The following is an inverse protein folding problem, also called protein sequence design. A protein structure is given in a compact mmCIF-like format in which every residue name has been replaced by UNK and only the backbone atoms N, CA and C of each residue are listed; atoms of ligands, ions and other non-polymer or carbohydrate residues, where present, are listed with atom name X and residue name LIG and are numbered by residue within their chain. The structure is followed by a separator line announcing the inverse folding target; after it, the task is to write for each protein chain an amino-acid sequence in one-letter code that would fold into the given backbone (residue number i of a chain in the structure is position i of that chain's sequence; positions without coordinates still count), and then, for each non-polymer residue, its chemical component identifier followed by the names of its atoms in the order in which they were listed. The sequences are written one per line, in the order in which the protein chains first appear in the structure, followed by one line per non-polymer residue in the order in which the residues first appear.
data_IF_984940723796
#
_entry.id   IF_984940723796
#
_cell.length_a   1.000
_cell.length_b   1.000
_cell.length_c   1.000
_cell.angle_alpha   90.00
_cell.angle_beta   90.00
_cell.angle_gamma   90.00
#
_symmetry.space_group_name_H-M   'P 1'
#
loop_
_entity.id
_entity.type
_entity.pdbx_description
1 polymer ?
#
# COMPACT_ATOMS: atom_id res chain seq x y z
N UNK A 1 47.60 -16.74 13.79
CA UNK A 1 47.27 -15.35 14.38
C UNK A 1 45.70 -15.06 14.03
N UNK A 2 44.84 -15.88 14.58
CA UNK A 2 43.11 -15.48 14.24
C UNK A 2 42.80 -14.38 14.64
N UNK A 3 42.04 -14.29 13.69
CA UNK A 3 41.20 -13.12 13.56
C UNK A 3 39.80 -12.43 14.80
N UNK A 4 39.99 -11.77 15.33
CA UNK A 4 38.71 -11.55 16.44
C UNK A 4 37.52 -10.81 15.39
N UNK A 5 36.18 -12.09 15.13
CA UNK A 5 34.97 -11.23 15.16
C UNK A 5 34.34 -10.75 15.85
N UNK A 6 33.90 -9.04 15.89
CA UNK A 6 33.35 -9.14 16.56
C UNK A 6 31.61 -9.76 16.84
N UNK A 7 31.16 -10.24 17.21
CA UNK A 7 29.66 -10.54 17.56
C UNK A 7 28.81 -8.99 17.31
N UNK A 8 28.66 -8.83 16.25
CA UNK A 8 28.03 -7.63 16.26
C UNK A 8 26.46 -8.12 16.79
N UNK A 9 26.28 -7.39 18.03
CA UNK A 9 24.68 -7.51 18.54
C UNK A 9 24.04 -6.93 17.95
N UNK A 10 22.50 -7.29 17.23
CA UNK A 10 22.35 -7.06 16.34
C UNK A 10 21.32 -5.72 17.23
N UNK A 11 21.77 -4.55 17.21
CA UNK A 11 21.34 -3.70 18.02
C UNK A 11 20.33 -3.15 16.81
N UNK A 12 18.75 -3.08 18.05
CA UNK A 12 17.71 -2.23 17.54
C UNK A 12 18.05 -0.71 16.44
N UNK A 13 18.80 -0.19 16.78
CA UNK A 13 19.48 0.64 16.20
C UNK A 13 19.47 0.80 14.61
N UNK A 14 19.70 -0.56 14.42
CA UNK A 14 20.06 -0.81 13.25
C UNK A 14 18.63 -0.61 12.42
N UNK A 15 17.36 -0.59 12.49
CA UNK A 15 16.22 -1.24 12.35
C UNK A 15 15.73 0.81 11.99
N UNK A 16 15.81 1.98 13.32
CA UNK A 16 15.80 3.27 13.15
C UNK A 16 16.48 3.69 12.22
N UNK A 17 17.68 3.15 11.75
CA UNK A 17 18.21 3.50 10.33
C UNK A 17 17.74 3.79 9.22
N UNK A 18 16.80 2.93 8.89
CA UNK A 18 15.79 2.91 7.98
C UNK A 18 15.10 3.88 8.13
N UNK A 19 14.63 4.86 8.81
CA UNK A 19 13.71 5.61 9.13
C UNK A 19 13.98 6.82 9.51
N UNK A 20 14.85 7.06 10.35
CA UNK A 20 15.60 8.00 11.32
C UNK A 20 17.24 8.37 11.20
N UNK A 21 17.63 9.61 10.88
CA UNK A 21 19.41 9.56 10.43
C UNK A 21 19.56 10.00 11.74
N UNK A 22 21.20 10.05 11.66
CA UNK A 22 21.81 9.80 13.43
C UNK A 22 21.46 11.14 13.85
N UNK A 23 21.32 11.93 13.77
CA UNK A 23 20.84 13.63 14.22
C UNK A 23 19.26 13.31 14.93
N UNK A 24 18.32 11.89 14.44
CA UNK A 24 17.58 11.67 15.61
C UNK A 24 16.22 12.40 13.86
N UNK A 25 16.69 13.34 13.15
CA UNK A 25 15.22 13.59 12.12
C UNK A 25 14.93 12.75 11.36
N UNK A 26 13.74 12.53 10.51
CA UNK A 26 12.94 11.31 9.74
C UNK A 26 13.67 11.44 8.48
N UNK A 27 13.95 10.99 7.59
CA UNK A 27 14.91 10.60 6.52
C UNK A 27 13.39 10.55 5.75
N UNK A 28 13.54 11.96 5.18
CA UNK A 28 12.96 12.34 3.71
C UNK A 28 13.38 12.41 2.48
N UNK A 29 14.60 12.08 2.21
CA UNK A 29 14.71 11.60 0.59
C UNK A 29 14.31 10.12 0.25
N UNK A 30 14.68 9.86 -0.51
CA UNK A 30 13.87 9.26 -1.79
C UNK A 30 13.97 7.68 -0.95
N UNK A 31 14.95 6.99 -0.64
CA UNK A 31 15.16 6.27 0.74
C UNK A 31 14.34 5.50 2.02
N UNK A 32 14.09 6.90 2.67
CA UNK A 32 13.50 7.13 3.52
C UNK A 32 12.02 6.66 3.06
N UNK A 33 10.81 8.06 2.68
CA UNK A 33 10.29 8.07 2.08
C UNK A 33 9.55 6.60 1.19
N UNK A 34 10.25 6.01 0.85
CA UNK A 34 10.01 3.88 0.54
C UNK A 34 9.76 3.59 1.63
N UNK A 35 10.46 3.79 2.70
CA UNK A 35 10.39 3.03 4.05
C UNK A 35 9.23 3.59 4.44
N UNK A 36 8.86 4.86 4.69
CA UNK A 36 7.65 5.26 5.35
C UNK A 36 6.33 4.89 4.24
N UNK A 37 6.44 5.15 2.89
CA UNK A 37 5.58 4.59 2.10
C UNK A 37 4.95 3.14 2.42
N UNK A 38 6.06 2.49 2.30
CA UNK A 38 6.23 1.20 2.69
C UNK A 38 5.69 0.59 3.98
N UNK A 39 6.12 1.14 4.96
CA UNK A 39 5.26 1.07 6.71
C UNK A 39 4.14 1.37 6.70
N UNK A 40 3.92 2.49 6.18
CA UNK A 40 2.31 2.70 5.89
C UNK A 40 1.08 1.45 5.40
N UNK A 41 1.87 1.00 4.29
CA UNK A 41 1.14 0.12 3.34
C UNK A 41 0.68 -1.24 4.27
N UNK A 42 1.75 -1.65 4.89
CA UNK A 42 1.55 -2.47 6.03
C UNK A 42 0.96 -2.86 6.77
N UNK A 43 0.73 -1.73 7.68
CA UNK A 43 -0.48 -1.06 8.62
C UNK A 43 -1.78 -0.88 8.32
N UNK A 44 -1.60 -0.41 6.67
CA UNK A 44 -3.17 -0.86 6.43
C UNK A 44 -3.61 -2.05 5.95
N UNK A 45 -2.91 -2.84 5.21
CA UNK A 45 -2.75 -4.23 5.09
C UNK A 45 -3.18 -4.90 6.68
N UNK A 46 -2.72 -4.90 7.04
CA UNK A 46 -2.33 -5.64 8.44
C UNK A 46 -4.02 -5.55 9.24
N UNK A 47 -4.00 -4.02 9.34
CA UNK A 47 -5.57 -3.75 9.69
C UNK A 47 -6.82 -4.19 8.54
N UNK A 48 -6.84 -3.67 7.13
CA UNK A 48 -7.81 -4.88 6.20
C UNK A 48 -7.75 -6.44 6.52
N UNK A 49 -7.05 -7.07 6.75
CA UNK A 49 -6.71 -8.76 7.28
C UNK A 49 -7.20 -8.78 8.58
N UNK A 50 -7.24 -7.84 9.68
CA UNK A 50 -8.11 -8.44 10.92
C UNK A 50 -9.24 -8.05 9.89
N UNK A 51 -10.02 -7.19 9.99
CA UNK A 51 -11.05 -6.99 9.71
C UNK A 51 -12.13 -7.47 8.36
N UNK A 52 -11.70 -8.38 7.60
CA UNK A 52 -11.85 -9.48 6.30
C UNK A 52 -13.06 -10.82 6.91
N UNK A 53 -13.28 -10.54 7.97
CA UNK A 53 -13.69 -11.97 8.22
C UNK A 53 -15.45 -11.25 8.75
N UNK A 54 -16.26 -11.96 8.62
CA UNK A 54 -17.72 -11.86 8.92
C UNK A 54 -17.75 -11.57 10.07
N UNK A 55 -17.29 -11.94 11.04
CA UNK A 55 -16.97 -11.85 12.56
C UNK A 55 -17.21 -9.87 12.69
N UNK A 56 -16.27 -9.56 12.20
CA UNK A 56 -15.94 -8.08 12.08
C UNK A 56 -16.96 -7.39 11.37
N UNK A 57 -17.31 -7.94 10.39
CA UNK A 57 -18.25 -6.99 9.61
C UNK A 57 -19.47 -6.93 10.68
N UNK A 58 -19.90 -8.06 11.53
CA UNK A 58 -20.95 -8.00 12.46
C UNK A 58 -20.75 -6.90 13.38
N UNK A 59 -19.32 -6.90 13.88
CA UNK A 59 -19.06 -5.82 14.65
C UNK A 59 -18.75 -4.73 14.38
N UNK A 60 -18.36 -4.07 13.16
CA UNK A 60 -18.15 -3.12 12.89
C UNK A 60 -19.33 -2.06 12.14
N UNK A 61 -20.55 -3.07 11.95
CA UNK A 61 -21.42 -2.75 10.35
C UNK A 61 -21.21 -2.41 9.67
N UNK A 62 -22.48 -2.75 8.84
CA UNK A 62 -21.79 -2.47 6.93
C UNK A 62 -21.52 -1.35 6.72
N UNK A 63 -21.98 -0.26 6.89
CA UNK A 63 -21.55 0.84 6.19
C UNK A 63 -19.98 1.47 6.37
N UNK A 64 -19.33 1.62 8.30
CA UNK A 64 -18.05 1.69 8.30
C UNK A 64 -17.14 0.43 8.10
N UNK A 65 -17.39 -0.83 8.16
CA UNK A 65 -16.57 -1.94 7.54
C UNK A 65 -16.51 -1.71 5.78
N UNK A 66 -16.84 -1.06 4.86
CA UNK A 66 -17.19 -0.91 3.79
C UNK A 66 -16.28 0.19 3.59
N UNK A 67 -16.17 1.36 4.23
CA UNK A 67 -15.27 2.42 4.36
C UNK A 67 -13.67 2.04 4.57
N UNK A 68 -13.86 1.38 5.63
CA UNK A 68 -12.84 1.01 6.11
C UNK A 68 -11.57 -0.08 4.84
N UNK A 69 -12.83 -1.02 4.60
CA UNK A 69 -12.59 -1.34 3.34
C UNK A 69 -11.57 -0.93 2.42
N UNK A 70 -12.28 0.28 2.09
CA UNK A 70 -11.80 1.02 0.57
C UNK A 70 -10.30 1.78 1.03
N UNK A 71 -9.80 1.38 2.10
CA UNK A 71 -8.53 1.62 2.43
C UNK A 71 -7.49 0.97 1.43
N UNK A 72 -7.80 0.15 1.02
CA UNK A 72 -7.25 -0.80 -0.15
C UNK A 72 -6.97 -0.27 -1.46
N UNK A 73 -7.94 0.80 -1.61
CA UNK A 73 -7.26 1.68 -2.84
C UNK A 73 -6.03 2.66 -2.31
N UNK A 74 -6.65 3.21 -1.24
CA UNK A 74 -5.14 3.72 -0.78
C UNK A 74 -3.57 3.54 -0.29
N UNK A 75 -4.01 1.84 0.05
CA UNK A 75 -2.78 0.67 -0.09
C UNK A 75 -2.55 0.46 -1.20
N UNK A 76 -3.12 0.31 -2.53
CA UNK A 76 -2.53 0.36 -3.86
C UNK A 76 -1.60 1.37 -4.10
N UNK A 77 -2.14 2.66 -3.62
CA UNK A 77 -1.24 3.66 -4.04
C UNK A 77 -0.09 3.88 -3.05
N UNK A 78 0.16 3.32 -1.94
CA UNK A 78 1.44 3.57 -1.51
C UNK A 78 2.40 2.55 -1.81
N UNK A 79 1.82 1.32 -2.19
CA UNK A 79 2.83 0.43 -2.38
C UNK A 79 3.77 0.54 -4.20
N UNK A 80 2.61 1.39 -4.64
CA UNK A 80 2.84 1.87 -6.40
C UNK A 80 4.28 3.27 -5.79
N UNK A 81 4.16 4.09 -4.72
CA UNK A 81 4.86 5.12 -4.62
C UNK A 81 6.19 4.50 -3.74
N UNK A 82 5.71 3.57 -2.86
CA UNK A 82 6.85 2.65 -2.22
C UNK A 82 8.15 2.09 -3.57
N UNK A 83 7.41 1.50 -4.07
CA UNK A 83 8.50 1.07 -5.32
C UNK A 83 9.17 2.16 -6.46
N UNK A 84 8.23 3.67 -6.45
CA UNK A 84 8.63 4.40 -7.17
C UNK A 84 10.21 4.91 -6.86
N UNK A 85 9.72 5.03 -5.11
CA UNK A 85 10.93 5.57 -4.34
C UNK A 85 11.82 4.92 -4.10
N UNK A 86 11.84 3.75 -4.48
CA UNK A 86 12.95 2.76 -4.47
C UNK A 86 13.68 2.35 -6.12
N UNK A 87 13.03 3.25 -7.13
CA UNK A 87 13.46 3.25 -8.51
C UNK A 87 13.31 2.65 -9.32
N UNK A 88 11.99 1.90 -9.08
CA UNK A 88 11.68 0.97 -9.97
C UNK A 88 11.71 1.23 -11.52
N UNK A 89 11.23 2.54 -12.08
CA UNK A 89 11.44 2.57 -13.04
C UNK A 89 12.48 3.23 -13.83
N UNK A 90 13.55 3.06 -13.16
CA UNK A 90 15.13 3.03 -13.42
C UNK A 90 15.81 1.60 -13.49
N UNK A 91 14.81 0.69 -13.66
CA UNK A 91 15.22 -1.21 -13.79
C UNK A 91 13.93 -1.57 -14.66
N UNK A 92 13.69 -0.50 -15.83
CA UNK A 92 12.62 -1.35 -16.62
C UNK A 92 12.83 -2.46 -17.33
N UNK A 93 14.21 -3.12 -17.02
CA UNK A 93 14.95 -4.47 -17.78
C UNK A 93 14.82 -5.39 -17.32
N UNK A 94 14.86 -5.04 -15.54
CA UNK A 94 14.65 -6.46 -14.85
C UNK A 94 13.19 -6.76 -14.89
N UNK A 95 12.67 -8.24 -14.81
CA UNK A 95 11.73 -8.90 -14.85
C UNK A 95 11.37 -8.65 -13.95
N UNK A 96 11.17 -8.03 -12.78
CA UNK A 96 10.93 -7.63 -11.32
C UNK A 96 10.06 -6.41 -11.67
N UNK A 97 10.47 -5.57 -12.18
CA UNK A 97 9.90 -4.10 -12.69
C UNK A 97 8.57 -4.65 -13.89
N UNK A 98 8.91 -5.34 -14.82
CA UNK A 98 7.88 -5.96 -15.58
C UNK A 98 7.11 -6.46 -14.90
N UNK A 99 6.79 -7.05 -13.98
CA UNK A 99 5.93 -8.41 -13.14
C UNK A 99 5.15 -6.75 -12.28
N UNK A 100 6.30 -5.71 -12.04
CA UNK A 100 5.42 -5.15 -11.03
C UNK A 100 4.56 -4.02 -11.71
N UNK A 101 4.86 -3.51 -13.08
CA UNK A 101 4.11 -2.72 -14.29
C UNK A 101 2.92 -3.52 -14.43
N UNK A 102 3.09 -5.05 -14.66
CA UNK A 102 1.85 -6.15 -15.27
C UNK A 102 1.00 -5.83 -13.91
N UNK A 103 1.12 -6.17 -12.61
CA UNK A 103 0.60 -6.38 -11.65
C UNK A 103 0.36 -4.91 -11.33
N UNK A 104 0.10 -3.73 -11.57
CA UNK A 104 -0.08 -2.68 -10.98
C UNK A 104 -0.91 -2.19 -12.32
N UNK A 105 -0.73 -2.66 -13.51
CA UNK A 105 -1.97 -2.65 -14.74
C UNK A 105 -3.61 -3.69 -14.37
N UNK A 106 -3.36 -4.68 -13.67
CA UNK A 106 -4.01 -5.90 -13.66
C UNK A 106 -4.83 -5.24 -12.75
N UNK A 107 -4.56 -4.60 -11.11
CA UNK A 107 -4.66 -4.31 -10.18
C UNK A 107 -5.84 -2.93 -10.69
N UNK A 108 -5.33 -2.12 -11.89
CA UNK A 108 -6.00 -0.76 -11.69
C UNK A 108 -7.20 -0.78 -13.02
N UNK A 109 -7.07 -1.73 -13.74
CA UNK A 109 -7.95 -2.14 -14.27
C UNK A 109 -9.37 -2.69 -13.43
N UNK A 110 -8.88 -3.76 -12.76
CA UNK A 110 -10.06 -4.52 -12.04
C UNK A 110 -10.86 -3.56 -10.89
N UNK A 111 -9.82 -2.34 -10.08
CA UNK A 111 -9.94 -1.62 -9.55
C UNK A 111 -10.84 -0.42 -10.38
N UNK A 112 -10.82 -0.12 -11.70
CA UNK A 112 -11.51 0.81 -12.52
C UNK A 112 -13.04 0.20 -12.76
N UNK A 113 -12.88 -1.24 -13.34
CA UNK A 113 -14.05 -2.08 -13.58
C UNK A 113 -14.74 -1.81 -12.28
N UNK A 114 -14.90 -2.11 -11.24
CA UNK A 114 -15.46 -2.60 -9.86
C UNK A 114 -16.19 -0.26 -9.51
N UNK A 115 -15.43 0.53 -9.59
CA UNK A 115 -16.16 1.78 -9.88
C UNK A 115 -16.89 1.85 -11.01
N UNK A 116 -16.83 1.42 -11.99
CA UNK A 116 -17.48 1.72 -13.55
C UNK A 116 -18.55 0.53 -13.54
N UNK A 117 -18.65 -0.10 -11.97
CA UNK A 117 -19.76 -1.28 -12.50
C UNK A 117 -20.94 -0.51 -11.35
N UNK A 118 -20.04 -0.08 -10.01
CA UNK A 118 -20.70 0.57 -9.11
C UNK A 118 -21.39 1.75 -9.66
N UNK A 119 -20.86 2.79 -10.44
CA UNK A 119 -21.96 3.73 -11.01
C UNK A 119 -22.82 3.70 -12.06
N UNK A 120 -22.34 2.19 -12.88
CA UNK A 120 -23.47 1.58 -13.49
C UNK A 120 -25.05 1.07 -13.14
N UNK A 121 -24.85 0.52 -11.39
CA UNK A 121 -25.78 0.38 -10.70
C UNK A 121 -26.67 1.36 -9.70
N UNK A 122 -26.25 2.60 -10.02
CA UNK A 122 -26.55 3.85 -8.93
C UNK A 122 -26.80 5.03 -10.13
N UNK A 123 -26.94 4.78 -11.47
CA UNK A 123 -26.95 5.80 -12.63
C UNK A 123 -28.52 6.17 -12.15
N UNK A 124 -29.04 7.38 -11.86
CA UNK A 124 -30.29 7.95 -12.22
C UNK A 124 -31.41 7.27 -12.73
N UNK A 125 -32.31 6.46 -12.82
CA UNK A 125 -33.57 6.87 -13.67
C UNK A 125 -33.63 8.04 -14.73
N UNK A 126 -33.32 7.99 -15.71
CA UNK A 126 -33.97 9.05 -16.46
C UNK A 126 -35.87 9.17 -15.89
N UNK A 127 -35.92 9.85 -15.12
CA UNK A 127 -37.73 10.64 -14.72
C UNK A 127 -37.72 11.25 -15.83
N UNK A 128 -38.18 10.07 -16.99
CA UNK A 128 -39.51 10.94 -18.21
C UNK A 128 -40.34 11.93 -17.44
N UNK A 129 -40.30 13.01 -17.43
CA UNK A 129 -41.15 13.70 -17.25
C UNK A 129 -42.03 13.92 -18.84
N UNK A 130 -43.31 12.81 -18.70
CA UNK A 130 -44.46 12.83 -19.00
C UNK A 130 -44.67 14.26 -19.50
N UNK A 131 -44.71 15.19 -21.11
CA UNK A 131 -45.81 16.13 -21.13
C UNK A 131 -46.86 15.29 -21.51
#
# INVERSE_FOLDING_TARGET
MPYPFPRTARSTSGFLAYFVAADASPLLNSFGLGNWTGLLAIVIVAGLLTISSDLALRTLKAPTWKWLQRLNYATFALVVLHAFFYGALLRVTSPFTVLLLLSVIAVSVGQALGIWLWWRRHAPTPTLTAA
#
